data_IF_427083060472
#
_entry.id   IF_427083060472
#
_cell.length_a   1.000
_cell.length_b   1.000
_cell.length_c   1.000
_cell.angle_alpha   90.00
_cell.angle_beta   90.00
_cell.angle_gamma   90.00
#
_symmetry.space_group_name_H-M   'P 1'
#
loop_
_entity.id
_entity.type
_entity.pdbx_description
1 polymer ?
#
# COMPACT_ATOMS: atom_id res chain seq x y z
N UNK A 1 11.73 -4.87 16.99
CA UNK A 1 10.53 -5.07 16.98
C UNK A 1 9.93 -4.15 15.43
N UNK A 2 8.37 -4.60 15.34
CA UNK A 2 8.10 -5.32 14.15
C UNK A 2 6.97 -3.68 13.92
N UNK A 3 6.48 -3.63 12.49
CA UNK A 3 4.97 -2.76 12.21
C UNK A 3 4.58 -3.86 11.64
N UNK A 4 3.31 -4.38 11.66
CA UNK A 4 2.35 -4.64 10.45
C UNK A 4 1.18 -3.83 10.51
N UNK A 5 0.61 -3.48 8.96
CA UNK A 5 -0.65 -3.02 8.71
C UNK A 5 -2.15 -3.51 9.26
N UNK A 6 -2.59 -2.90 10.00
CA UNK A 6 -3.79 -3.21 10.39
C UNK A 6 -4.63 -4.43 9.86
N UNK A 7 -4.68 -4.02 8.34
CA UNK A 7 -4.90 -5.26 7.60
C UNK A 7 -4.42 -6.50 7.55
N UNK A 8 -3.56 -6.99 8.16
CA UNK A 8 -2.37 -8.14 8.46
C UNK A 8 -3.66 -9.39 9.19
N UNK A 9 -3.24 -10.41 8.83
CA UNK A 9 -3.80 -11.52 9.53
C UNK A 9 -2.56 -13.00 9.32
N UNK A 10 -2.22 -13.16 10.31
CA UNK A 10 -1.71 -13.98 10.65
C UNK A 10 -2.48 -15.40 10.24
N UNK A 11 -1.92 -16.57 9.10
CA UNK A 11 -2.58 -17.59 9.06
C UNK A 11 -1.71 -19.04 9.28
N UNK A 12 -0.40 -18.55 9.49
CA UNK A 12 0.51 -19.91 10.05
C UNK A 12 1.36 -19.16 10.97
N UNK A 13 2.24 -20.54 11.71
CA UNK A 13 2.67 -19.60 12.77
C UNK A 13 3.95 -18.99 12.08
N UNK A 14 4.68 -17.80 13.09
CA UNK A 14 5.99 -17.23 12.44
C UNK A 14 7.14 -17.23 13.25
N UNK A 15 8.06 -18.10 13.07
CA UNK A 15 9.27 -18.36 13.69
C UNK A 15 10.53 -17.59 13.87
N UNK A 16 11.64 -18.02 14.60
CA UNK A 16 12.75 -17.45 13.95
C UNK A 16 13.01 -16.75 12.57
N UNK A 17 12.35 -17.77 11.89
CA UNK A 17 12.88 -17.16 10.19
C UNK A 17 12.19 -15.91 9.62
N UNK A 18 11.40 -15.70 10.74
CA UNK A 18 11.03 -13.88 10.05
C UNK A 18 12.30 -12.81 10.87
N UNK A 19 12.99 -13.23 11.96
CA UNK A 19 13.80 -12.96 12.88
C UNK A 19 15.58 -12.57 11.86
N UNK A 20 15.63 -11.15 12.16
CA UNK A 20 16.96 -10.84 11.27
C UNK A 20 17.74 -11.08 12.45
N UNK A 21 19.10 -12.56 12.46
CA UNK A 21 19.75 -12.59 13.17
C UNK A 21 21.42 -11.97 13.11
N UNK A 22 21.83 -11.75 11.85
CA UNK A 22 23.41 -11.14 11.87
C UNK A 22 22.96 -9.83 10.92
N UNK A 23 21.85 -9.67 10.35
CA UNK A 23 21.26 -8.67 9.89
C UNK A 23 20.55 -7.24 11.18
N UNK A 24 20.24 -6.49 10.54
CA UNK A 24 19.34 -5.25 11.95
C UNK A 24 17.98 -5.13 11.49
N UNK A 25 18.00 -5.22 9.70
CA UNK A 25 16.40 -4.90 9.48
C UNK A 25 15.76 -6.07 8.37
N UNK A 26 14.07 -6.06 8.73
CA UNK A 26 13.87 -6.95 7.98
C UNK A 26 12.76 -6.21 7.01
N UNK A 27 12.66 -6.30 6.06
CA UNK A 27 11.47 -6.33 5.36
C UNK A 27 10.97 -7.50 4.05
N UNK A 28 9.68 -7.08 3.66
CA UNK A 28 8.88 -7.99 2.60
C UNK A 28 9.22 -7.26 1.60
N UNK A 29 9.05 -8.64 0.23
CA UNK A 29 9.27 -8.00 -0.88
C UNK A 29 8.03 -8.20 -1.43
N UNK A 30 7.95 -6.82 -2.58
CA UNK A 30 6.78 -7.21 -2.98
C UNK A 30 6.29 -8.59 -3.89
N UNK A 31 4.81 -8.49 -4.54
CA UNK A 31 4.36 -9.90 -5.17
C UNK A 31 5.31 -9.56 -7.02
N UNK A 32 5.90 -8.35 -6.88
CA UNK A 32 6.45 -8.19 -8.47
C UNK A 32 7.80 -8.21 -8.42
N UNK A 33 8.45 -9.29 -7.86
CA UNK A 33 9.83 -9.55 -7.57
C UNK A 33 10.34 -10.61 -8.93
N UNK A 34 11.48 -10.28 -9.18
CA UNK A 34 12.55 -10.35 -10.33
C UNK A 34 12.31 -11.75 -10.45
N UNK A 35 12.12 -12.63 -9.34
CA UNK A 35 11.76 -14.15 -9.32
C UNK A 35 10.22 -14.14 -10.49
N UNK A 36 9.46 -13.31 -10.62
CA UNK A 36 8.56 -13.44 -11.36
C UNK A 36 8.57 -12.60 -12.35
N UNK A 37 9.86 -12.24 -12.82
CA UNK A 37 10.26 -11.97 -14.11
C UNK A 37 10.14 -10.01 -14.44
N UNK A 38 10.04 -9.23 -13.06
CA UNK A 38 9.95 -7.82 -12.97
C UNK A 38 11.44 -7.27 -13.23
N UNK A 39 11.26 -5.92 -13.91
CA UNK A 39 12.40 -5.96 -14.33
C UNK A 39 12.44 -4.50 -12.78
N UNK A 40 13.60 -3.73 -12.71
CA UNK A 40 14.00 -2.86 -11.94
C UNK A 40 13.14 -1.65 -11.96
N UNK A 41 12.92 -1.41 -13.88
CA UNK A 41 12.56 -0.30 -13.97
C UNK A 41 10.50 -0.73 -13.94
N UNK A 42 10.09 -1.63 -13.95
CA UNK A 42 8.65 -1.81 -13.62
C UNK A 42 8.02 -1.39 -12.19
N UNK A 43 9.18 -1.39 -11.49
CA UNK A 43 9.20 -1.05 -9.81
C UNK A 43 8.51 0.18 -10.19
N UNK A 44 7.37 0.68 -8.98
CA UNK A 44 7.11 1.61 -8.72
C UNK A 44 7.44 2.58 -7.66
N UNK A 45 8.62 2.22 -7.59
CA UNK A 45 9.49 3.70 -7.10
C UNK A 45 9.32 5.11 -7.22
N UNK A 46 9.52 6.25 -6.15
CA UNK A 46 9.26 7.27 -6.64
C UNK A 46 10.40 7.58 -7.56
N UNK A 47 9.66 8.41 -8.77
CA UNK A 47 10.66 9.01 -9.88
C UNK A 47 10.43 10.74 -9.90
N UNK A 48 9.96 11.53 -9.43
CA UNK A 48 10.24 12.96 -9.14
C UNK A 48 11.30 12.68 -8.55
N UNK A 49 12.39 13.75 -8.73
CA UNK A 49 13.76 13.83 -8.55
C UNK A 49 13.14 14.94 -7.65
N UNK A 50 12.58 15.89 -7.50
CA UNK A 50 12.52 16.46 -6.18
C UNK A 50 11.79 15.41 -4.82
N UNK A 51 11.82 15.03 -5.18
CA UNK A 51 11.25 13.76 -3.33
C UNK A 51 12.76 13.05 -3.15
N UNK A 52 12.62 13.16 -1.41
CA UNK A 52 13.47 12.82 -0.43
C UNK A 52 13.47 11.34 -0.80
N UNK A 53 12.69 10.32 -1.61
CA UNK A 53 11.99 9.02 -1.96
C UNK A 53 12.59 8.53 -3.24
N UNK A 54 13.26 9.83 -3.98
CA UNK A 54 13.65 9.85 -5.60
C UNK A 54 14.32 8.13 -5.73
N UNK A 55 14.23 7.26 -6.38
CA UNK A 55 14.90 6.30 -6.94
C UNK A 55 14.99 6.53 -8.59
N UNK A 56 16.48 6.63 -9.25
CA UNK A 56 16.04 6.89 -10.80
C UNK A 56 16.33 5.25 -11.66
N UNK A 57 16.13 5.56 -12.71
CA UNK A 57 15.69 3.68 -13.55
C UNK A 57 16.79 3.50 -13.61
N UNK A 58 17.20 2.05 -13.69
CA UNK A 58 17.81 1.39 -13.10
C UNK A 58 18.74 1.12 -12.10
N UNK A 59 18.06 1.31 -10.88
CA UNK A 59 18.87 1.37 -9.65
C UNK A 59 17.71 0.90 -8.79
N UNK A 60 18.19 -0.35 -8.22
CA UNK A 60 17.13 -1.59 -7.29
C UNK A 60 17.30 -2.49 -7.73
N UNK A 61 17.22 -3.35 -6.43
CA UNK A 61 17.40 -4.60 -6.49
C UNK A 61 15.97 -5.49 -5.84
N UNK A 62 15.05 -4.70 -5.05
CA UNK A 62 13.77 -4.99 -4.34
C UNK A 62 12.99 -4.47 -4.33
N UNK A 63 11.50 -4.10 -4.30
CA UNK A 63 10.53 -3.70 -4.41
C UNK A 63 9.93 -3.78 -3.08
N UNK A 64 10.21 -3.52 -1.68
CA UNK A 64 9.74 -3.63 -0.30
C UNK A 64 8.35 -3.03 -0.53
N UNK A 65 7.46 -3.85 0.69
CA UNK A 65 6.38 -3.45 0.97
C UNK A 65 6.40 -2.96 2.41
N UNK A 66 5.44 -1.68 2.59
CA UNK A 66 5.51 -1.43 4.02
C UNK A 66 4.66 -1.05 4.68
N UNK A 67 3.97 -2.59 4.18
CA UNK A 67 2.60 -3.04 5.15
C UNK A 67 3.33 -3.79 6.72
N UNK A 68 4.69 -4.45 6.01
CA UNK A 68 5.69 -5.38 7.03
C UNK A 68 6.77 -4.83 6.87
N UNK A 69 7.65 -4.74 8.18
CA UNK A 69 8.76 -4.45 8.12
C UNK A 69 9.10 -4.59 9.40
N UNK A 70 10.28 -4.52 9.64
CA UNK A 70 10.97 -4.41 10.96
C UNK A 70 12.73 -4.91 11.22
N UNK A 71 12.76 -4.64 12.60
CA UNK A 71 14.53 -5.28 13.48
C UNK A 71 14.99 -5.01 14.51
N UNK A 72 16.19 -5.37 14.50
CA UNK A 72 16.78 -4.85 15.75
C UNK A 72 16.47 -3.55 16.61
N UNK A 73 15.76 -2.85 18.04
CA UNK A 73 15.34 -1.84 18.06
C UNK A 73 15.62 -0.94 17.86
N UNK A 74 17.56 -0.55 17.68
CA UNK A 74 17.99 0.51 17.76
C UNK A 74 18.19 0.98 16.42
N UNK A 75 18.31 -0.27 15.41
CA UNK A 75 18.22 0.51 13.95
C UNK A 75 16.66 0.43 13.25
N UNK A 76 15.81 0.09 14.06
CA UNK A 76 14.47 0.34 13.22
C UNK A 76 14.35 1.72 13.38
N UNK A 77 15.09 2.02 15.10
CA UNK A 77 14.31 3.57 15.30
C UNK A 77 15.11 4.26 14.56
N UNK A 78 16.11 4.16 14.21
CA UNK A 78 16.91 4.84 13.47
C UNK A 78 16.36 5.36 11.58
N UNK A 79 15.69 4.22 11.35
CA UNK A 79 15.12 4.03 10.22
C UNK A 79 13.71 5.39 10.25
N UNK A 80 13.14 4.82 11.44
CA UNK A 80 11.82 5.59 11.46
C UNK A 80 12.35 7.15 12.09
N UNK A 81 12.96 7.67 12.41
CA UNK A 81 14.04 8.68 12.24
C UNK A 81 13.93 9.29 11.02
N UNK A 82 15.04 8.55 10.60
CA UNK A 82 14.99 8.89 8.84
C UNK A 82 13.86 9.19 7.92
N UNK A 83 13.14 8.06 7.89
CA UNK A 83 12.10 8.34 7.35
C UNK A 83 11.07 10.04 7.86
N UNK A 84 10.72 9.78 9.06
CA UNK A 84 10.14 11.08 9.65
C UNK A 84 10.25 12.57 9.01
N UNK A 85 12.25 12.50 9.48
CA UNK A 85 12.79 13.64 8.82
C UNK A 85 12.42 14.09 7.49
N UNK A 86 12.51 12.94 6.12
CA UNK A 86 12.13 12.91 4.79
C UNK A 86 11.44 13.62 4.58
N UNK A 87 10.18 12.51 5.06
CA UNK A 87 8.46 13.28 4.78
C UNK A 87 8.43 14.35 5.08
N UNK A 88 8.79 14.72 6.21
CA UNK A 88 8.25 16.51 6.55
C UNK A 88 9.05 17.08 5.61
N UNK A 89 10.35 17.02 5.54
CA UNK A 89 11.15 17.97 4.50
C UNK A 89 10.31 17.69 3.08
N UNK A 90 9.87 16.74 2.59
CA UNK A 90 8.99 16.93 1.56
C UNK A 90 7.86 17.08 1.42
N UNK A 91 7.20 17.00 2.52
CA UNK A 91 5.82 17.43 2.91
C UNK A 91 6.01 19.10 3.01
N UNK A 92 7.45 19.49 3.57
CA UNK A 92 7.36 21.20 3.63
C UNK A 92 8.07 21.83 2.36
N UNK A 93 7.80 20.74 1.23
CA UNK A 93 8.10 21.27 -0.23
C UNK A 93 7.00 21.01 -1.05
N UNK A 94 5.44 20.77 -0.40
CA UNK A 94 4.46 20.32 -1.32
C UNK A 94 4.78 19.21 -1.63
N UNK A 95 5.76 18.29 -1.54
CA UNK A 95 5.49 16.88 -2.35
C UNK A 95 5.09 15.92 -1.54
N UNK A 96 4.16 14.73 -1.91
CA UNK A 96 3.79 13.69 -1.56
C UNK A 96 4.36 12.63 -2.34
N UNK A 97 5.13 11.72 -1.54
CA UNK A 97 5.48 10.85 -2.69
C UNK A 97 4.81 9.56 -2.98
N UNK A 98 4.83 9.43 -4.20
CA UNK A 98 3.85 7.96 -4.94
C UNK A 98 3.14 6.77 -3.70
N UNK A 99 3.99 6.39 -2.92
CA UNK A 99 3.60 5.62 -1.92
C UNK A 99 3.91 5.50 -0.74
N UNK A 100 3.63 7.02 -0.15
CA UNK A 100 4.31 7.40 0.84
C UNK A 100 4.79 7.06 1.71
N UNK A 101 4.99 6.35 2.38
CA UNK A 101 6.47 5.73 3.77
C UNK A 101 6.95 4.40 2.92
N UNK A 102 6.03 4.01 2.42
CA UNK A 102 6.81 2.52 1.21
C UNK A 102 7.78 3.00 0.14
N UNK A 103 7.48 4.52 -0.59
CA UNK A 103 8.93 5.29 -0.86
C UNK A 103 9.66 5.46 -0.59
N UNK A 104 9.51 6.27 0.59
CA UNK A 104 11.17 6.84 1.61
C UNK A 104 11.34 5.10 1.61
N UNK A 105 10.76 3.99 2.47
CA UNK A 105 11.10 2.98 2.94
C UNK A 105 12.59 2.65 1.73
N UNK A 106 11.89 2.02 0.60
CA UNK A 106 12.83 1.73 -0.48
C UNK A 106 13.75 2.89 -0.82
N UNK A 107 13.67 4.04 -0.91
CA UNK A 107 14.69 4.34 -1.02
C UNK A 107 15.75 4.40 0.17
N UNK A 108 15.38 4.27 1.82
CA UNK A 108 16.99 4.22 2.49
C UNK A 108 17.20 2.53 2.41
N UNK A 109 16.55 1.95 1.41
CA UNK A 109 16.99 0.68 1.62
C UNK A 109 18.61 0.16 0.21
N UNK A 110 18.14 1.59 -1.05
CA UNK A 110 19.03 2.15 -1.45
C UNK A 110 20.16 2.44 -0.82
N UNK A 111 20.04 3.50 0.10
CA UNK A 111 20.94 4.56 0.73
C UNK A 111 21.68 3.23 1.68
N UNK A 112 21.69 1.55 2.04
CA UNK A 112 22.54 0.88 2.97
C UNK A 112 23.56 0.58 1.53
N UNK A 113 24.48 0.35 2.66
CA UNK A 113 26.03 0.25 2.42
C UNK A 113 25.97 -1.49 1.79
N UNK A 114 25.46 -2.44 2.64
CA UNK A 114 25.71 -3.74 2.43
C UNK A 114 24.43 -4.36 2.62
N UNK A 115 24.12 -5.05 1.80
CA UNK A 115 23.21 -6.69 1.96
C UNK A 115 22.64 -7.18 3.03
N UNK A 116 24.29 -6.94 4.11
CA UNK A 116 24.21 -7.39 5.29
C UNK A 116 23.25 -6.80 6.09
N UNK A 117 23.15 -5.45 6.18
CA UNK A 117 22.13 -4.91 6.94
C UNK A 117 20.74 -4.92 6.89
N UNK A 118 20.52 -5.98 6.32
CA UNK A 118 18.82 -5.81 6.28
C UNK A 118 18.50 -7.59 5.85
N UNK A 119 17.49 -8.09 6.09
CA UNK A 119 16.96 -9.34 5.92
C UNK A 119 15.72 -9.22 4.69
N UNK A 120 15.17 -9.99 3.96
CA UNK A 120 14.30 -9.55 2.70
C UNK A 120 13.54 -10.98 2.45
N UNK A 121 12.31 -11.12 3.43
CA UNK A 121 11.42 -12.19 3.22
C UNK A 121 10.73 -12.36 2.28
N UNK A 122 10.48 -13.30 1.69
CA UNK A 122 9.51 -13.55 0.21
C UNK A 122 8.31 -13.03 0.84
N UNK A 123 7.53 -12.72 -0.64
CA UNK A 123 5.70 -12.37 -0.62
C UNK A 123 4.80 -12.93 0.48
N UNK A 124 5.55 -14.31 0.69
CA UNK A 124 4.49 -14.95 1.89
C UNK A 124 4.10 -14.30 3.25
N UNK A 125 5.20 -13.26 4.02
CA UNK A 125 4.69 -12.51 4.84
C UNK A 125 4.37 -11.15 4.50
N UNK A 126 3.66 -11.04 3.13
CA UNK A 126 2.66 -9.75 3.20
C UNK A 126 2.13 -10.16 2.12
N UNK A 127 0.96 -11.41 1.73
CA UNK A 127 0.36 -11.68 0.26
C UNK A 127 -0.70 -10.82 0.60
N UNK A 128 -1.07 -10.16 -0.79
CA UNK A 128 -2.06 -9.71 -0.90
C UNK A 128 -3.48 -10.87 -1.12
N UNK A 129 -4.62 -10.25 -0.74
CA UNK A 129 -5.73 -11.49 -0.27
C UNK A 129 -6.47 -11.22 -1.68
N UNK A 130 -6.00 -10.53 -2.54
CA UNK A 130 -6.76 -10.60 -4.03
C UNK A 130 -6.00 -10.81 -5.21
N UNK A 131 -4.42 -11.44 -4.85
CA UNK A 131 -3.67 -11.81 -5.78
C UNK A 131 -3.92 -13.46 -6.29
N UNK A 132 -3.22 -13.88 -7.53
CA UNK A 132 -3.42 -15.35 -8.12
C UNK A 132 -3.42 -16.29 -6.97
N UNK A 133 -3.74 -17.08 -6.43
CA UNK A 133 -3.83 -18.27 -5.75
C UNK A 133 -2.97 -18.97 -6.24
N UNK A 134 -2.22 -19.31 -7.82
CA UNK A 134 -1.26 -19.92 -8.47
C UNK A 134 0.35 -19.76 -7.81
N UNK A 135 0.27 -18.39 -7.48
CA UNK A 135 1.71 -18.58 -7.33
C UNK A 135 2.39 -19.22 -6.68
N UNK A 136 3.55 -19.17 -6.67
CA UNK A 136 4.13 -20.30 -5.42
C UNK A 136 4.56 -20.14 -4.38
N UNK A 137 4.35 -19.08 -3.88
CA UNK A 137 3.88 -18.40 -2.85
C UNK A 137 3.20 -19.35 -1.50
N UNK A 138 3.32 -19.68 -0.17
CA UNK A 138 2.66 -19.91 0.79
C UNK A 138 2.32 -18.79 1.39
N UNK A 139 0.88 -18.67 1.74
CA UNK A 139 0.54 -17.47 2.70
C UNK A 139 0.57 -17.12 4.01
N UNK A 140 1.91 -16.89 4.50
CA UNK A 140 1.99 -16.76 5.79
C UNK A 140 0.90 -15.83 6.17
N UNK A 141 1.34 -14.76 5.98
CA UNK A 141 0.37 -13.56 6.48
C UNK A 141 0.03 -12.65 5.25
N UNK A 142 -1.60 -12.82 5.37
CA UNK A 142 -2.34 -12.09 4.50
C UNK A 142 -2.41 -10.37 4.79
N UNK A 143 -2.54 -10.04 3.55
CA UNK A 143 -3.40 -8.49 3.49
C UNK A 143 -4.04 -8.36 2.48
N UNK A 144 -5.45 -8.23 3.93
CA UNK A 144 -6.91 -8.23 3.91
C UNK A 144 -7.18 -7.04 2.98
N UNK A 145 -8.40 -7.45 1.84
CA UNK A 145 -8.94 -6.22 0.87
C UNK A 145 -9.18 -5.23 1.54
N UNK A 146 -9.28 -4.21 1.95
CA UNK A 146 -9.69 -3.27 2.45
C UNK A 146 -11.25 -2.73 1.77
N UNK A 147 -11.23 -2.58 0.33
CA UNK A 147 -12.45 -2.79 -0.06
C UNK A 147 -13.92 -4.05 0.08
N UNK A 148 -13.66 -4.46 1.30
CA UNK A 148 -14.58 -5.42 1.76
C UNK A 148 -14.43 -4.69 2.82
N UNK A 149 -14.50 -3.72 3.61
CA UNK A 149 -14.88 -3.54 4.54
C UNK A 149 -15.18 -1.61 4.31
N UNK A 150 -15.61 -1.28 3.06
CA UNK A 150 -16.10 -0.21 2.62
C UNK A 150 -14.53 0.84 1.78
N UNK A 151 -13.69 0.31 1.47
CA UNK A 151 -12.69 0.55 0.91
C UNK A 151 -11.74 1.83 1.87
N UNK A 152 -10.41 2.81 0.92
CA UNK A 152 -10.00 3.40 1.69
C UNK A 152 -10.89 4.90 2.21
N UNK A 153 -11.67 5.31 1.28
CA UNK A 153 -12.47 6.43 1.86
C UNK A 153 -13.13 6.19 2.80
N UNK A 154 -13.75 4.84 2.74
CA UNK A 154 -14.70 4.45 3.70
C UNK A 154 -13.93 5.06 5.18
N UNK A 155 -13.28 3.93 5.12
CA UNK A 155 -12.40 3.79 6.23
C UNK A 155 -11.59 5.06 6.71
N UNK A 156 -11.24 6.43 6.20
CA UNK A 156 -10.28 7.32 6.23
C UNK A 156 -11.41 8.24 6.35
N UNK A 157 -12.76 7.84 6.63
CA UNK A 157 -13.57 8.55 6.71
C UNK A 157 -13.97 10.38 6.18
N UNK A 158 -13.30 9.96 5.16
CA UNK A 158 -13.78 10.74 3.50
C UNK A 158 -15.06 10.80 3.13
N UNK A 159 -15.31 11.77 3.55
CA UNK A 159 -17.09 12.09 3.03
C UNK A 159 -17.06 12.12 1.72
N UNK A 160 -17.40 11.82 0.93
CA UNK A 160 -18.06 12.14 -0.69
C UNK A 160 -18.76 13.14 -0.30
N UNK A 161 -18.19 14.03 -1.29
CA UNK A 161 -18.75 15.31 -1.49
C UNK A 161 -19.80 15.49 -2.49
N UNK A 162 -20.06 14.41 -3.43
CA UNK A 162 -20.75 13.98 -4.66
C UNK A 162 -22.61 14.44 -3.83
N UNK A 163 -22.65 15.15 -3.50
CA UNK A 163 -24.51 16.13 -3.89
C UNK A 163 -24.54 15.83 -4.87
N UNK A 164 -24.01 15.52 -6.35
CA UNK A 164 -24.31 15.93 -7.13
C UNK A 164 -24.85 14.07 -7.64
N UNK A 165 -24.53 12.60 -7.38
CA UNK A 165 -25.31 11.54 -7.11
C UNK A 165 -26.26 11.88 -6.27
N UNK A 166 -26.32 11.74 -5.20
CA UNK A 166 -27.78 11.93 -4.30
C UNK A 166 -28.81 13.50 -5.41
N UNK A 167 -28.05 14.13 -5.93
CA UNK A 167 -29.54 15.37 -7.04
C UNK A 167 -29.78 14.56 -7.72
N UNK A 168 -28.87 13.41 -8.64
CA UNK A 168 -29.12 12.46 -10.04
C UNK A 168 -30.53 12.05 -9.70
N UNK A 169 -30.55 11.33 -8.45
CA UNK A 169 -31.10 9.87 -8.14
C UNK A 169 -32.72 10.69 -7.46
N UNK A 170 -32.34 12.02 -6.75
CA UNK A 170 -33.79 12.63 -6.78
C UNK A 170 -34.31 13.42 -7.89
N UNK A 171 -33.50 13.68 -8.82
CA UNK A 171 -34.09 14.62 -10.34
C UNK A 171 -34.69 13.15 -11.06
N UNK A 172 -33.80 12.13 -10.80
CA UNK A 172 -34.76 11.02 -11.35
C UNK A 172 -36.16 10.40 -11.15
N UNK A 173 -36.15 10.38 -9.81
CA UNK A 173 -37.28 10.02 -9.19
C UNK A 173 -38.58 11.09 -9.16
N UNK A 174 -37.84 12.23 -9.29
CA UNK A 174 -39.13 13.09 -9.36
C UNK A 174 -39.26 13.00 -11.04
N UNK A 175 -38.34 12.90 -12.16
CA UNK A 175 -38.98 12.25 -13.66
C UNK A 175 -40.29 11.20 -13.88
N UNK A 176 -39.52 10.28 -12.97
CA UNK A 176 -40.15 9.45 -13.05
C UNK A 176 -41.52 9.12 -12.39
N UNK A 177 -41.66 10.08 -11.08
CA UNK A 177 -42.95 9.84 -10.51
C UNK A 177 -44.46 11.16 -11.45
N UNK A 178 -43.87 11.84 -12.21
CA UNK A 178 -44.29 12.81 -12.50
C UNK A 178 -44.98 12.51 -13.87
N UNK A 179 -43.97 11.06 -14.55
CA UNK A 179 -44.58 10.48 -15.75
C UNK A 179 -45.21 9.59 -15.61
N UNK A 180 -45.10 8.94 -14.28
CA UNK A 180 -46.73 7.67 -13.49
C UNK A 180 -47.73 9.09 -13.53
N UNK A 181 -47.90 10.08 -12.82
CA UNK A 181 -48.81 10.74 -12.94
C UNK A 181 -49.83 11.24 -14.02
N UNK A 182 -49.04 11.28 -15.04
CA UNK A 182 -49.22 11.88 -16.44
C UNK A 182 -49.85 10.85 -16.80
N UNK A 183 -49.03 9.53 -16.91
CA UNK A 183 -50.19 8.24 -17.50
C UNK A 183 -51.55 8.10 -17.03
N UNK A 184 -51.71 8.25 -15.68
CA UNK A 184 -52.59 8.25 -14.52
C UNK A 184 -53.60 8.74 -15.07
N UNK A 185 -53.90 9.84 -15.65
CA UNK A 185 -54.52 10.98 -16.29
C UNK A 185 -55.01 10.62 -17.21
N UNK A 186 -53.93 9.84 -17.99
CA UNK A 186 -54.25 9.57 -19.28
C UNK A 186 -55.18 8.02 -19.46
N UNK A 187 -55.27 7.52 -18.49
CA UNK A 187 -56.04 6.16 -18.29
C UNK A 187 -57.09 6.48 -17.69
N UNK A 188 -57.52 7.84 -17.02
CA UNK A 188 -58.66 7.94 -16.10
C UNK A 188 -59.95 9.26 -17.00
N UNK A 189 -59.83 8.67 -18.51
CA UNK A 189 -60.51 9.64 -19.71
C UNK A 189 -61.41 8.59 -20.06
#
# INVERSE_FOLDING_TARGET
MYFFNANAVFLEEIGEEFLPIEQDLVFVNGINDKLLGARVDDFTYERNPLSLAYIPYGVGKYYVRGGVNGGKTQAYLELVEVLKERIEKDLSNGIIAQWHDESHINRYIIDLVEDKDYKILSASYAFPQNFDPFLPYSCKILMRDKNLFGGHDFMRGVVSTDATTVSRARKLLSFLKTKTKQLLKCLIK
#
